data_IF_305354969027
#
_entry.id   IF_305354969027
#
_cell.length_a   1.000
_cell.length_b   1.000
_cell.length_c   1.000
_cell.angle_alpha   90.00
_cell.angle_beta   90.00
_cell.angle_gamma   90.00
#
_symmetry.space_group_name_H-M   'P 1'
#
loop_
_entity.id
_entity.type
_entity.pdbx_description
1 polymer ?
#
# COMPACT_ATOMS: atom_id res chain seq x y z
N UNK A 1 2.18 -23.19 61.53
CA UNK A 1 1.76 -23.77 63.13
C UNK A 1 0.02 -22.93 63.42
N UNK A 2 -0.91 -23.87 63.40
CA UNK A 2 -2.63 -23.61 63.62
C UNK A 2 -2.99 -23.38 62.23
N UNK A 3 -3.97 -23.57 62.13
CA UNK A 3 -4.61 -24.71 62.63
C UNK A 3 -5.85 -25.06 61.23
N UNK A 4 -6.09 -26.50 61.40
CA UNK A 4 -7.46 -27.51 61.46
C UNK A 4 -8.48 -26.52 60.52
N UNK A 5 -8.89 -27.29 59.53
CA UNK A 5 -9.98 -27.87 58.50
C UNK A 5 -10.77 -28.94 59.95
N UNK A 6 -11.73 -29.21 60.01
CA UNK A 6 -12.92 -29.05 60.65
C UNK A 6 -13.92 -29.55 60.62
N UNK A 7 -14.42 -30.62 59.29
CA UNK A 7 -15.63 -31.39 59.70
C UNK A 7 -16.89 -31.45 58.97
N UNK A 8 -17.62 -31.88 58.93
CA UNK A 8 -17.82 -33.63 58.69
C UNK A 8 -18.96 -34.00 58.01
N UNK A 9 -18.88 -34.88 56.93
CA UNK A 9 -20.26 -36.03 57.26
C UNK A 9 -21.63 -35.47 56.61
N UNK A 10 -22.37 -36.27 55.41
CA UNK A 10 -23.26 -36.85 55.60
C UNK A 10 -23.54 -38.13 54.84
N UNK A 11 -23.34 -39.25 55.31
CA UNK A 11 -24.06 -40.62 54.64
C UNK A 11 -25.25 -40.33 54.12
N UNK A 12 -24.77 -41.39 52.95
CA UNK A 12 -25.25 -42.66 51.98
C UNK A 12 -26.94 -42.45 52.37
N UNK A 13 -27.38 -43.27 50.79
CA UNK A 13 -28.07 -43.87 50.00
C UNK A 13 -29.82 -42.94 50.05
N UNK A 14 -30.83 -44.06 49.24
CA UNK A 14 -30.47 -44.68 48.20
C UNK A 14 -30.97 -44.68 46.70
N UNK A 15 -31.14 -45.37 45.72
CA UNK A 15 -31.45 -45.62 44.47
C UNK A 15 -32.92 -45.31 44.54
N UNK A 16 -33.16 -44.25 42.93
CA UNK A 16 -34.53 -44.56 42.59
C UNK A 16 -33.62 -44.58 40.87
N UNK A 17 -33.93 -46.10 40.33
CA UNK A 17 -33.98 -46.56 39.27
C UNK A 17 -34.89 -45.64 38.16
N UNK A 18 -34.89 -44.71 37.76
CA UNK A 18 -35.93 -43.88 36.76
C UNK A 18 -35.34 -44.26 35.26
N UNK A 19 -35.77 -45.21 34.64
CA UNK A 19 -35.66 -46.13 33.67
C UNK A 19 -36.20 -44.91 32.65
N UNK A 20 -35.42 -43.78 32.47
CA UNK A 20 -36.33 -43.18 31.21
C UNK A 20 -35.63 -43.50 30.09
N UNK A 21 -37.04 -44.29 29.58
CA UNK A 21 -37.15 -44.69 28.28
C UNK A 21 -36.73 -43.58 27.14
N UNK A 22 -35.88 -43.93 26.53
CA UNK A 22 -35.78 -43.35 25.54
C UNK A 22 -35.66 -43.90 24.04
N UNK A 23 -37.48 -43.27 23.43
CA UNK A 23 -37.28 -43.50 22.28
C UNK A 23 -36.60 -42.93 21.15
N UNK A 24 -36.02 -43.80 20.77
CA UNK A 24 -35.44 -43.32 19.66
C UNK A 24 -36.34 -43.40 18.32
N UNK A 25 -36.19 -42.27 18.05
CA UNK A 25 -37.54 -41.72 16.96
C UNK A 25 -35.97 -41.68 15.71
N UNK A 26 -35.76 -42.64 15.28
CA UNK A 26 -35.40 -42.94 13.78
C UNK A 26 -36.23 -42.63 13.02
N UNK A 27 -35.89 -41.37 12.43
CA UNK A 27 -37.24 -40.92 11.16
C UNK A 27 -36.01 -41.38 10.33
N UNK A 28 -35.99 -42.37 9.49
CA UNK A 28 -35.71 -42.34 8.46
C UNK A 28 -35.23 -40.66 7.53
N UNK A 29 -34.36 -40.46 7.16
CA UNK A 29 -33.84 -39.30 6.43
C UNK A 29 -34.51 -39.84 4.69
N UNK A 30 -35.55 -39.07 4.56
CA UNK A 30 -36.07 -39.18 2.99
C UNK A 30 -35.03 -38.66 2.33
N UNK A 31 -34.35 -39.43 1.46
CA UNK A 31 -33.12 -39.49 0.70
C UNK A 31 -34.04 -38.19 0.02
N UNK A 32 -33.72 -36.28 0.38
CA UNK A 32 -33.78 -35.93 -0.77
C UNK A 32 -32.89 -35.70 -2.19
N UNK A 33 -33.71 -36.60 -3.00
CA UNK A 33 -33.24 -36.31 -4.14
C UNK A 33 -32.37 -35.18 -5.15
N UNK A 34 -30.91 -35.67 -4.56
CA UNK A 34 -29.97 -34.35 -5.21
C UNK A 34 -30.12 -34.30 -6.61
N UNK A 35 -31.17 -32.97 -7.01
CA UNK A 35 -31.15 -32.42 -7.98
C UNK A 35 -29.34 -32.13 -8.84
N UNK A 36 -29.40 -32.86 -9.54
CA UNK A 36 -27.95 -32.58 -10.20
C UNK A 36 -28.18 -31.20 -11.15
N UNK A 37 -26.85 -30.36 -10.71
CA UNK A 37 -26.75 -28.89 -11.65
C UNK A 37 -26.74 -29.14 -12.84
N UNK A 38 -27.97 -28.70 -13.37
CA UNK A 38 -28.40 -28.22 -14.61
C UNK A 38 -26.67 -27.33 -15.20
N UNK A 39 -26.46 -28.00 -17.15
CA UNK A 39 -25.39 -27.80 -17.65
C UNK A 39 -25.36 -26.13 -17.65
N UNK A 40 -26.71 -25.33 -17.80
CA UNK A 40 -27.15 -24.24 -18.06
C UNK A 40 -26.98 -22.92 -16.55
N UNK A 41 -27.05 -23.98 -15.39
CA UNK A 41 -26.99 -22.86 -13.82
C UNK A 41 -25.36 -22.94 -13.80
N UNK A 42 -24.35 -23.72 -14.67
CA UNK A 42 -22.70 -23.65 -14.73
C UNK A 42 -22.34 -22.56 -15.67
N UNK A 43 -22.71 -22.44 -16.87
CA UNK A 43 -23.14 -22.05 -17.89
C UNK A 43 -23.62 -20.47 -17.19
N UNK A 44 -24.84 -19.68 -16.85
CA UNK A 44 -24.90 -18.52 -16.13
C UNK A 44 -24.01 -17.90 -14.89
N UNK A 45 -23.56 -18.90 -14.38
CA UNK A 45 -22.54 -18.49 -13.33
C UNK A 45 -20.87 -18.37 -14.04
N UNK A 46 -20.78 -18.69 -14.83
CA UNK A 46 -19.49 -18.03 -15.30
C UNK A 46 -19.30 -17.01 -15.98
N UNK A 47 -20.53 -16.87 -16.60
CA UNK A 47 -20.55 -15.57 -17.34
C UNK A 47 -21.17 -14.88 -16.84
N UNK A 48 -21.51 -14.47 -15.20
CA UNK A 48 -21.71 -13.51 -14.80
C UNK A 48 -20.82 -13.19 -13.76
N UNK A 49 -19.38 -14.51 -13.19
CA UNK A 49 -18.20 -14.35 -12.66
C UNK A 49 -17.43 -13.55 -13.76
N UNK A 50 -17.07 -14.21 -15.08
CA UNK A 50 -16.20 -13.44 -15.81
C UNK A 50 -16.61 -12.01 -16.34
N UNK A 51 -18.26 -11.74 -16.47
CA UNK A 51 -18.50 -10.34 -16.17
C UNK A 51 -18.31 -9.01 -15.50
N UNK A 52 -18.04 -9.83 -14.23
CA UNK A 52 -17.92 -8.80 -12.93
C UNK A 52 -16.00 -8.53 -13.30
N UNK A 53 -15.26 -9.76 -13.07
CA UNK A 53 -13.83 -10.03 -13.15
C UNK A 53 -13.82 -8.39 -14.48
N UNK A 54 -14.30 -8.76 -15.50
CA UNK A 54 -14.23 -7.97 -16.40
C UNK A 54 -14.14 -6.28 -16.51
N UNK A 55 -15.35 -6.42 -15.77
CA UNK A 55 -15.87 -4.80 -14.82
C UNK A 55 -14.52 -4.65 -13.83
N UNK A 56 -14.44 -4.88 -13.12
CA UNK A 56 -13.82 -4.57 -11.67
C UNK A 56 -11.68 -4.60 -12.40
N UNK A 57 -11.86 -5.03 -12.79
CA UNK A 57 -10.14 -5.15 -13.62
C UNK A 57 -9.79 -3.86 -14.47
N UNK A 58 -10.94 -3.49 -14.88
CA UNK A 58 -10.55 -2.12 -15.55
C UNK A 58 -10.54 -1.10 -14.47
N UNK A 59 -10.99 -0.74 -13.51
CA UNK A 59 -11.50 -0.05 -12.87
C UNK A 59 -9.91 0.70 -11.87
N UNK A 60 -9.22 -0.06 -11.57
CA UNK A 60 -8.40 0.13 -10.78
C UNK A 60 -6.88 0.98 -11.23
N UNK A 61 -7.07 0.74 -12.49
CA UNK A 61 -5.34 0.59 -13.45
C UNK A 61 -5.55 2.31 -13.53
N UNK A 62 -6.69 3.23 -14.05
CA UNK A 62 -6.79 4.55 -13.84
C UNK A 62 -6.63 5.81 -13.31
N UNK A 63 -6.77 5.00 -11.71
CA UNK A 63 -6.92 6.65 -10.56
C UNK A 63 -5.44 6.42 -9.76
N UNK A 64 -4.71 5.19 -10.20
CA UNK A 64 -3.49 5.35 -9.37
C UNK A 64 -2.63 6.38 -10.04
N UNK A 65 -2.38 6.06 -11.22
CA UNK A 65 -1.55 7.26 -12.34
C UNK A 65 -1.72 8.41 -12.29
N UNK A 66 -3.12 9.25 -11.81
CA UNK A 66 -2.99 10.83 -11.74
C UNK A 66 -2.69 10.82 -10.17
N UNK A 67 -3.35 10.09 -9.21
CA UNK A 67 -2.28 10.03 -7.88
C UNK A 67 -0.82 10.21 -8.00
N UNK A 68 0.09 9.62 -8.39
CA UNK A 68 1.67 9.66 -8.31
C UNK A 68 1.93 10.75 -9.27
N UNK A 69 0.80 11.32 -10.38
CA UNK A 69 1.53 12.27 -11.34
C UNK A 69 1.49 13.84 -10.59
N UNK A 70 0.29 13.70 -9.64
CA UNK A 70 0.48 14.91 -8.48
C UNK A 70 0.68 14.76 -7.69
N UNK A 71 1.53 13.57 -6.95
CA UNK A 71 2.21 13.71 -5.77
C UNK A 71 3.95 14.34 -6.69
N UNK A 72 4.46 13.80 -7.51
CA UNK A 72 5.51 13.66 -8.55
C UNK A 72 5.08 15.57 -8.85
N UNK A 73 4.61 16.63 -9.04
CA UNK A 73 4.58 17.95 -9.03
C UNK A 73 4.78 18.32 -7.82
N UNK A 74 4.14 17.72 -6.46
CA UNK A 74 4.54 17.98 -5.33
C UNK A 74 5.92 17.74 -4.32
N UNK A 75 6.14 16.77 -5.01
CA UNK A 75 7.69 16.34 -4.27
C UNK A 75 8.58 17.23 -5.57
N UNK A 76 9.05 17.42 -6.36
CA UNK A 76 9.28 18.38 -7.26
C UNK A 76 9.44 19.62 -6.70
N UNK A 77 8.35 20.67 -6.58
CA UNK A 77 8.48 22.09 -5.41
C UNK A 77 8.78 21.65 -4.17
N UNK A 78 8.83 20.75 -3.41
CA UNK A 78 9.27 20.67 -2.00
C UNK A 78 11.05 20.39 -2.36
N UNK A 79 11.30 19.59 -3.28
CA UNK A 79 13.07 19.27 -3.95
C UNK A 79 13.01 20.68 -4.22
N UNK A 80 13.08 21.53 -4.53
CA UNK A 80 12.88 23.00 -5.52
C UNK A 80 13.76 23.63 -4.09
N UNK A 81 12.53 23.96 -2.96
CA UNK A 81 12.66 24.49 -1.65
C UNK A 81 14.14 23.94 -0.66
N UNK A 82 14.41 22.22 -0.64
CA UNK A 82 14.99 21.86 -0.64
C UNK A 82 16.77 22.46 -1.52
N UNK A 83 16.77 22.34 -2.54
CA UNK A 83 17.59 22.75 -2.91
C UNK A 83 18.42 24.30 -2.76
N UNK A 84 17.20 25.50 -2.77
CA UNK A 84 17.08 26.53 -2.08
C UNK A 84 18.02 26.52 -0.76
N UNK A 85 17.44 25.73 0.20
CA UNK A 85 18.07 25.63 1.54
C UNK A 85 19.46 25.21 1.72
N UNK A 86 19.86 24.63 0.84
CA UNK A 86 21.04 24.19 0.32
C UNK A 86 21.82 25.03 -0.09
N UNK A 87 21.25 26.35 -0.86
CA UNK A 87 22.33 27.43 -1.09
C UNK A 87 21.95 28.31 -0.35
N UNK A 88 21.06 28.57 0.67
CA UNK A 88 21.51 29.75 1.56
C UNK A 88 22.44 29.17 2.46
N UNK A 89 22.51 27.79 2.82
CA UNK A 89 23.40 27.18 4.06
C UNK A 89 25.01 27.29 3.17
N UNK A 90 25.00 26.89 2.33
CA UNK A 90 26.27 26.74 1.56
C UNK A 90 26.77 27.77 0.74
N UNK A 91 25.79 28.47 0.31
CA UNK A 91 26.17 30.04 -1.16
C UNK A 91 26.05 29.31 -1.98
N UNK A 92 25.74 27.92 -2.64
CA UNK A 92 26.31 27.54 -3.93
C UNK A 92 24.73 26.62 -4.08
N UNK A 93 24.88 26.12 -5.40
CA UNK A 93 23.24 25.34 -5.80
C UNK A 93 24.61 23.89 -5.76
N UNK A 94 23.67 22.59 -5.37
CA UNK A 94 24.17 21.83 -5.40
C UNK A 94 24.78 21.05 -6.54
N UNK A 95 26.13 20.32 -6.85
CA UNK A 95 26.21 19.80 -8.18
C UNK A 95 25.40 18.67 -8.56
N UNK A 96 24.82 17.90 -7.48
CA UNK A 96 23.78 16.51 -7.87
C UNK A 96 23.55 16.90 -6.80
N UNK A 97 21.92 15.68 -7.19
CA UNK A 97 20.90 15.63 -5.79
C UNK A 97 20.97 14.75 -4.89
N UNK A 98 22.65 14.18 -5.01
CA UNK A 98 22.68 13.53 -4.32
C UNK A 98 23.66 14.30 -2.99
N UNK A 99 23.97 15.43 -3.33
CA UNK A 99 24.71 16.71 -2.17
C UNK A 99 23.41 17.14 -1.08
N UNK A 100 21.93 16.55 -1.47
CA UNK A 100 21.25 16.93 -0.51
C UNK A 100 20.92 15.70 0.53
N UNK A 101 21.72 14.59 0.57
CA UNK A 101 21.57 13.62 1.28
C UNK A 101 22.90 13.07 1.65
N UNK A 102 23.74 13.54 0.89
CA UNK A 102 25.36 13.46 1.93
C UNK A 102 25.89 14.83 1.76
N UNK A 103 26.63 15.27 2.38
CA UNK A 103 27.34 16.36 2.62
C UNK A 103 28.79 16.04 1.21
N UNK A 104 28.93 17.11 0.50
CA UNK A 104 29.69 16.86 -0.50
C UNK A 104 31.02 17.42 -0.17
N UNK A 105 32.38 17.05 -1.12
CA UNK A 105 33.78 17.09 -0.22
C UNK A 105 33.86 18.83 -0.47
N UNK A 106 34.07 19.58 0.67
CA UNK A 106 34.80 20.74 0.35
C UNK A 106 33.59 22.23 0.68
N UNK A 107 32.83 21.99 1.35
CA UNK A 107 31.82 22.69 1.70
C UNK A 107 31.33 23.30 2.74
N UNK A 108 31.40 23.75 3.40
CA UNK A 108 31.50 24.60 4.39
C UNK A 108 30.33 24.91 4.68
N UNK A 109 29.43 25.05 5.84
CA UNK A 109 28.30 25.05 6.53
C UNK A 109 27.04 24.42 6.40
N UNK A 110 27.58 23.26 5.46
CA UNK A 110 26.60 21.74 5.21
C UNK A 110 25.79 21.93 6.92
N UNK A 111 24.52 22.07 6.99
CA UNK A 111 23.83 21.77 8.44
C UNK A 111 22.97 20.56 8.68
N UNK A 112 23.33 19.94 7.19
CA UNK A 112 22.54 18.65 7.72
C UNK A 112 22.02 18.17 6.00
N UNK A 113 21.16 16.92 6.40
CA UNK A 113 20.49 16.47 5.07
C UNK A 113 19.37 17.39 4.72
N UNK A 114 19.35 17.77 3.71
CA UNK A 114 18.39 18.08 2.77
C UNK A 114 17.05 17.64 2.55
N UNK A 115 18.06 16.42 1.93
CA UNK A 115 16.87 15.63 1.30
C UNK A 115 16.64 13.65 2.37
N UNK A 116 15.61 13.30 2.00
CA UNK A 116 15.85 11.53 1.99
C UNK A 116 16.56 11.26 0.61
N UNK A 117 17.33 9.82 0.67
CA UNK A 117 17.06 9.05 -0.65
C UNK A 117 16.25 9.20 -1.29
N UNK A 118 14.99 8.55 -0.49
CA UNK A 118 14.12 8.10 -1.40
C UNK A 118 13.51 9.62 -2.01
N UNK A 119 13.45 10.35 -1.59
CA UNK A 119 12.67 11.90 -2.05
C UNK A 119 13.72 12.19 -3.58
N UNK A 120 14.40 11.24 -3.70
CA UNK A 120 15.29 12.07 -4.89
C UNK A 120 14.59 11.10 -6.25
N UNK A 121 13.90 10.06 -5.55
CA UNK A 121 12.73 9.28 -6.98
C UNK A 121 11.56 9.71 -7.38
N UNK A 122 11.07 9.52 -7.95
CA UNK A 122 9.41 10.10 -8.65
C UNK A 122 9.23 8.78 -7.91
N UNK A 123 7.50 8.50 -7.50
CA UNK A 123 6.53 7.67 -7.24
C UNK A 123 6.73 6.21 -8.74
N UNK A 124 6.96 6.62 -9.83
CA UNK A 124 7.49 5.61 -10.55
C UNK A 124 8.19 4.72 -10.38
N UNK A 125 9.51 5.47 -9.42
CA UNK A 125 11.05 5.54 -8.91
C UNK A 125 11.63 5.42 -9.78
N UNK A 126 11.52 6.31 -10.75
CA UNK A 126 12.50 7.08 -11.69
C UNK A 126 13.71 8.01 -11.12
N UNK A 127 14.84 8.12 -10.86
CA UNK A 127 15.48 9.35 -10.81
C UNK A 127 15.27 10.65 -11.30
N UNK A 128 14.63 11.81 -10.41
CA UNK A 128 14.57 12.79 -10.77
C UNK A 128 15.74 13.57 -11.79
N UNK A 129 15.49 13.83 -12.99
CA UNK A 129 16.55 15.02 -13.59
C UNK A 129 16.58 16.18 -12.90
N UNK A 130 17.76 16.48 -12.69
CA UNK A 130 18.66 18.17 -12.00
C UNK A 130 19.46 18.56 -13.28
N UNK A 131 19.29 19.52 -13.42
CA UNK A 131 20.07 20.22 -14.24
C UNK A 131 20.71 21.43 -14.07
N UNK A 132 21.62 22.28 -13.53
CA UNK A 132 22.67 23.26 -13.06
C UNK A 132 23.73 23.51 -14.73
N UNK A 133 24.06 25.00 -14.91
CA UNK A 133 22.72 26.04 -14.60
C UNK A 133 21.41 24.90 -15.94
N UNK A 134 20.42 25.91 -15.09
CA UNK A 134 18.84 25.34 -16.02
C UNK A 134 18.62 26.64 -17.18
N UNK A 135 17.79 26.11 -18.09
CA UNK A 135 17.18 26.80 -18.78
C UNK A 135 16.38 27.87 -19.00
N UNK A 136 16.85 29.28 -18.56
CA UNK A 136 16.18 30.41 -18.05
C UNK A 136 16.11 30.64 -16.65
N UNK A 137 16.73 29.90 -15.76
CA UNK A 137 16.64 29.39 -14.25
C UNK A 137 17.76 29.12 -13.52
N UNK A 138 18.48 29.35 -12.37
CA UNK A 138 19.23 28.89 -11.91
C UNK A 138 19.32 27.38 -11.40
N UNK A 139 18.62 26.39 -12.12
CA UNK A 139 18.49 25.07 -11.76
C UNK A 139 17.07 24.38 -12.46
N UNK A 140 17.30 23.50 -13.02
CA UNK A 140 15.59 22.79 -12.89
C UNK A 140 15.62 21.12 -12.72
N UNK A 141 14.48 21.31 -12.70
CA UNK A 141 13.76 19.29 -11.79
C UNK A 141 12.51 19.21 -13.02
N UNK A 142 12.78 17.50 -13.12
CA UNK A 142 12.15 17.36 -14.46
C UNK A 142 11.67 15.74 -13.99
N UNK A 143 10.69 15.35 -13.98
CA UNK A 143 10.95 13.49 -13.61
C UNK A 143 9.94 13.28 -15.40
N UNK A 144 10.76 12.27 -15.64
CA UNK A 144 10.13 11.69 -16.91
C UNK A 144 8.94 10.71 -17.28
N UNK A 145 7.70 11.21 -15.97
CA UNK A 145 6.54 10.37 -16.35
C UNK A 145 6.88 8.67 -16.08
N UNK A 146 5.52 8.19 -16.12
CA UNK A 146 5.61 6.65 -15.68
C UNK A 146 6.51 5.92 -17.09
N UNK A 147 6.52 6.60 -17.97
CA UNK A 147 7.32 5.64 -19.18
C UNK A 147 8.95 5.47 -18.66
N UNK A 148 9.36 6.64 -18.17
CA UNK A 148 10.67 6.79 -17.67
C UNK A 148 11.70 7.14 -18.72
N UNK A 149 11.54 8.00 -20.22
CA UNK A 149 12.02 8.48 -21.43
C UNK A 149 11.28 9.69 -21.50
N UNK A 150 12.30 10.82 -22.31
CA UNK A 150 11.61 12.23 -22.42
C UNK A 150 10.82 11.70 -23.36
N UNK A 151 10.00 12.62 -23.05
CA UNK A 151 8.68 13.85 -24.04
C UNK A 151 7.05 12.92 -23.33
N UNK A 152 6.74 11.62 -24.42
CA UNK A 152 5.80 11.28 -23.61
C UNK A 152 4.45 11.79 -23.63
N UNK A 153 3.46 11.47 -23.34
CA UNK A 153 1.71 11.68 -23.65
C UNK A 153 0.78 11.78 -22.32
N UNK A 154 -0.16 12.04 -21.45
CA UNK A 154 -0.91 12.07 -20.37
C UNK A 154 0.22 11.89 -19.23
N UNK A 155 0.14 10.27 -18.54
CA UNK A 155 0.68 10.38 -17.24
C UNK A 155 2.13 9.73 -18.09
N UNK A 156 2.87 9.33 -19.41
CA UNK A 156 4.09 9.13 -19.55
C UNK A 156 4.91 10.62 -20.14
N UNK A 157 4.23 11.95 -19.96
CA UNK A 157 4.75 13.05 -20.09
C UNK A 157 5.19 13.54 -18.89
N UNK A 158 7.01 14.55 -19.21
CA UNK A 158 7.11 15.00 -18.89
C UNK A 158 7.12 16.28 -17.65
N UNK A 159 7.24 16.09 -16.43
CA UNK A 159 6.72 16.82 -15.48
C UNK A 159 8.08 17.47 -15.29
N UNK A 160 8.10 19.33 -15.07
CA UNK A 160 9.00 19.80 -15.45
C UNK A 160 8.72 20.82 -13.95
N UNK A 161 9.90 21.09 -13.16
CA UNK A 161 9.42 22.29 -12.32
C UNK A 161 9.29 23.58 -12.99
N UNK A 162 8.24 24.82 -13.00
CA UNK A 162 7.70 25.89 -13.45
C UNK A 162 8.28 26.68 -12.33
#
# INVERSE_FOLDING_TARGET
MRSAFVFPYFILRPEVVAMVNRRSITCSPAQMRQAGMSLLEIIIVIVLIGGVIAFVGSRVLGGADRGKANLVKSQIQTLAGKIENYQLDTGKLPGSLNDLVNPPGGVSNWLGPYAKAAELNDPWGHPIQYRVPGEGRPFDLMSLGKDGKPGGSSYDADIKYE
#
